data_IF_358112763343
#
_entry.id   IF_358112763343
#
_cell.length_a   1.000
_cell.length_b   1.000
_cell.length_c   1.000
_cell.angle_alpha   90.00
_cell.angle_beta   90.00
_cell.angle_gamma   90.00
#
_symmetry.space_group_name_H-M   'P 1'
#
loop_
_entity.id
_entity.type
_entity.pdbx_description
1 polymer ?
#
# COMPACT_ATOMS: atom_id res chain seq x y z
N UNK A 1 36.11 -6.19 33.13
CA UNK A 1 36.11 -5.99 34.76
C UNK A 1 36.09 -4.91 35.54
N UNK A 2 35.32 -4.47 36.38
CA UNK A 2 35.30 -3.08 37.37
C UNK A 2 34.73 -1.91 36.57
N UNK A 3 33.44 -1.72 36.65
CA UNK A 3 32.75 0.16 36.79
C UNK A 3 33.55 0.63 37.62
N UNK A 4 33.16 2.05 37.62
CA UNK A 4 33.66 3.19 38.44
C UNK A 4 32.34 4.21 38.34
N UNK A 5 31.68 4.34 39.43
CA UNK A 5 30.65 5.44 39.53
C UNK A 5 31.48 7.02 40.51
N UNK A 6 30.70 7.37 41.32
CA UNK A 6 31.04 8.61 41.46
C UNK A 6 31.19 10.03 41.13
N UNK A 7 30.76 11.10 41.98
CA UNK A 7 29.47 11.56 42.68
C UNK A 7 28.83 13.08 41.75
N UNK A 8 28.02 12.91 42.72
CA UNK A 8 27.59 14.66 42.85
C UNK A 8 28.09 15.78 43.66
N UNK A 9 27.50 17.29 43.48
CA UNK A 9 27.58 18.43 44.16
C UNK A 9 26.45 19.12 43.88
N UNK A 10 25.74 19.74 45.10
CA UNK A 10 24.51 20.60 44.87
C UNK A 10 24.97 21.73 46.01
N UNK A 11 24.58 23.53 45.46
CA UNK A 11 24.52 24.80 46.36
C UNK A 11 24.70 26.09 45.48
N UNK A 12 23.79 27.05 46.09
CA UNK A 12 22.54 27.26 46.68
C UNK A 12 22.02 28.72 46.44
N UNK A 13 21.02 29.24 47.05
CA UNK A 13 20.18 30.56 46.86
C UNK A 13 21.27 31.19 47.20
N UNK A 14 20.89 32.81 47.45
CA UNK A 14 19.66 33.90 47.12
C UNK A 14 20.00 35.31 47.12
N UNK A 15 19.44 36.40 46.78
CA UNK A 15 17.90 36.49 47.03
C UNK A 15 17.66 38.07 46.67
N UNK A 16 16.56 38.28 45.91
CA UNK A 16 15.75 39.82 46.18
C UNK A 16 16.18 40.89 45.45
N UNK A 17 15.69 42.49 45.32
CA UNK A 17 14.67 42.82 45.65
C UNK A 17 13.63 44.30 45.19
N UNK A 18 12.69 44.57 45.41
CA UNK A 18 12.38 46.25 45.41
C UNK A 18 12.47 46.51 43.71
N UNK A 19 11.22 47.49 43.66
CA UNK A 19 10.23 47.78 43.98
C UNK A 19 9.40 49.45 43.94
N UNK A 20 8.92 49.92 42.90
CA UNK A 20 7.99 51.30 42.89
C UNK A 20 6.78 50.70 41.55
N UNK A 21 6.08 51.57 41.76
CA UNK A 21 4.92 52.57 42.62
C UNK A 21 4.52 53.76 41.99
N UNK A 22 3.67 53.67 41.17
CA UNK A 22 2.98 54.85 40.92
C UNK A 22 1.51 54.90 40.20
N UNK A 23 0.75 55.56 40.52
CA UNK A 23 -1.05 55.26 40.61
C UNK A 23 -1.25 56.76 39.96
N UNK A 24 -2.76 56.41 38.93
CA UNK A 24 -3.03 57.67 38.02
C UNK A 24 -4.71 57.12 37.56
N UNK A 25 -5.59 57.79 38.11
CA UNK A 25 -6.98 57.38 38.14
C UNK A 25 -7.57 58.55 37.42
N UNK A 26 -8.09 58.29 36.26
CA UNK A 26 -9.30 58.88 35.69
C UNK A 26 -10.54 58.03 34.85
N UNK A 27 -11.60 58.51 34.92
CA UNK A 27 -12.90 57.58 34.35
C UNK A 27 -13.65 58.09 33.13
N UNK A 28 -13.24 57.51 32.32
CA UNK A 28 -13.86 57.97 30.65
C UNK A 28 -14.47 57.20 29.74
N UNK A 29 -15.34 56.61 30.66
CA UNK A 29 -17.09 56.37 29.47
C UNK A 29 -16.78 55.56 28.11
N UNK A 30 -16.66 54.58 27.94
CA UNK A 30 -17.96 53.55 26.94
C UNK A 30 -17.18 53.31 25.42
N UNK A 31 -17.58 52.37 24.82
CA UNK A 31 -18.06 52.02 23.47
C UNK A 31 -16.78 52.52 22.63
N UNK A 32 -16.00 51.38 22.30
CA UNK A 32 -16.35 50.86 20.57
C UNK A 32 -15.18 50.12 19.85
N UNK A 33 -14.57 48.71 20.75
CA UNK A 33 -14.22 47.69 19.93
C UNK A 33 -13.07 47.71 19.25
N UNK A 34 -12.05 46.56 19.88
CA UNK A 34 -10.86 46.05 19.01
C UNK A 34 -10.42 44.64 19.68
N UNK A 35 -10.29 43.85 19.00
CA UNK A 35 -10.55 42.39 19.30
C UNK A 35 -9.22 41.86 18.77
N UNK A 36 -7.66 42.70 19.01
CA UNK A 36 -6.42 42.87 17.89
C UNK A 36 -5.34 43.17 18.43
N UNK A 37 -5.50 43.10 20.45
CA UNK A 37 -4.08 42.87 21.10
C UNK A 37 -4.19 42.64 22.48
N UNK A 38 -4.19 40.73 22.43
CA UNK A 38 -3.76 40.17 23.58
C UNK A 38 -2.98 38.65 22.79
N UNK A 39 -1.61 38.62 22.86
CA UNK A 39 -0.95 37.96 22.90
C UNK A 39 -0.62 36.63 23.87
N UNK A 40 -2.04 36.23 24.34
CA UNK A 40 -1.96 35.41 25.03
C UNK A 40 -2.98 33.73 24.79
N UNK A 41 -3.15 33.78 23.57
CA UNK A 41 -3.36 32.30 23.14
C UNK A 41 -3.05 31.83 22.19
N UNK A 42 -2.20 30.89 22.67
CA UNK A 42 -1.30 30.20 21.78
C UNK A 42 -1.86 28.65 21.83
N UNK A 43 -3.21 28.71 20.88
CA UNK A 43 -3.70 27.24 21.00
C UNK A 43 -3.32 26.63 19.78
N UNK A 44 -2.26 25.81 20.06
CA UNK A 44 -1.99 24.72 19.04
C UNK A 44 -2.61 23.75 18.83
N UNK A 45 -3.88 23.63 17.85
CA UNK A 45 -4.81 22.89 17.74
C UNK A 45 -4.34 22.13 16.83
N UNK A 46 -3.50 20.72 17.13
CA UNK A 46 -3.37 19.98 16.66
C UNK A 46 -4.45 18.84 16.27
N UNK A 47 -4.91 18.86 15.42
CA UNK A 47 -6.47 18.09 14.78
C UNK A 47 -6.76 17.87 13.49
N UNK A 48 -6.73 17.48 12.33
CA UNK A 48 -7.36 17.43 11.24
C UNK A 48 -7.09 15.59 10.61
N UNK A 49 -8.04 15.34 11.33
CA UNK A 49 -8.49 13.76 10.74
C UNK A 49 -9.52 13.33 10.06
N UNK A 50 -9.24 12.04 9.22
CA UNK A 50 -10.47 11.52 8.45
C UNK A 50 -11.26 11.90 7.19
N UNK A 51 -10.42 12.01 5.84
CA UNK A 51 -11.76 12.38 5.14
C UNK A 51 -12.66 11.85 4.65
N UNK A 52 -13.85 12.73 4.20
CA UNK A 52 -14.96 12.32 3.23
C UNK A 52 -15.18 13.79 2.73
N UNK A 53 -15.62 13.62 1.07
CA UNK A 53 -16.31 14.36 0.44
C UNK A 53 -15.02 15.61 -0.30
N UNK A 54 -14.69 15.61 -0.68
CA UNK A 54 -13.80 17.07 -1.89
C UNK A 54 -15.44 16.51 -2.97
N UNK A 55 -16.94 17.17 -2.50
CA UNK A 55 -17.18 17.54 -3.79
C UNK A 55 -17.13 18.86 -4.75
N UNK A 56 -17.38 18.92 -5.50
CA UNK A 56 -16.58 20.02 -6.71
C UNK A 56 -17.94 21.11 -6.70
N UNK A 57 -18.71 21.08 -5.98
CA UNK A 57 -19.76 22.31 -5.24
C UNK A 57 -19.07 23.63 -4.49
N UNK A 58 -18.80 24.64 -4.93
CA UNK A 58 -18.58 25.80 -4.91
C UNK A 58 -17.78 26.54 -3.34
N UNK A 59 -17.64 25.69 -2.76
CA UNK A 59 -17.13 26.25 -1.26
C UNK A 59 -15.66 25.23 -0.80
N UNK A 60 -15.56 24.22 -1.17
CA UNK A 60 -14.49 23.07 -0.86
C UNK A 60 -13.03 24.06 -1.77
N UNK A 61 -13.26 24.66 -2.63
CA UNK A 61 -12.47 24.95 -3.83
C UNK A 61 -11.45 26.22 -3.04
N UNK A 62 -11.99 27.15 -1.85
CA UNK A 62 -11.39 28.24 -1.45
C UNK A 62 -10.31 27.36 -0.60
N UNK A 63 -10.77 26.64 0.45
CA UNK A 63 -9.90 25.72 1.70
C UNK A 63 -8.41 25.36 0.48
N UNK A 64 -9.26 24.57 -0.27
CA UNK A 64 -8.00 23.64 -1.61
C UNK A 64 -7.12 24.89 -1.92
N UNK A 65 -7.41 25.31 -2.87
CA UNK A 65 -6.49 26.85 -2.84
C UNK A 65 -6.03 28.19 -2.29
N UNK A 66 -6.17 27.70 -0.65
CA UNK A 66 -5.36 28.31 0.23
C UNK A 66 -4.87 27.19 0.96
N UNK A 67 -5.11 25.50 1.04
CA UNK A 67 -3.88 24.81 1.49
C UNK A 67 -2.46 24.42 0.12
N UNK A 68 -2.98 24.80 -1.43
CA UNK A 68 -2.63 24.67 -2.33
C UNK A 68 -1.77 25.91 -2.10
N UNK A 69 -1.80 26.87 -1.96
CA UNK A 69 -0.93 27.90 -2.29
C UNK A 69 -0.21 28.04 -0.66
N UNK A 70 -0.41 27.29 0.73
CA UNK A 70 0.73 26.96 1.68
C UNK A 70 1.88 26.12 1.36
N UNK A 71 0.99 25.17 0.64
CA UNK A 71 2.13 23.91 0.14
C UNK A 71 3.37 24.69 -0.85
N UNK A 72 2.35 25.63 -2.18
CA UNK A 72 3.80 26.21 -2.49
C UNK A 72 4.90 27.28 -2.39
N UNK A 73 4.47 27.76 -0.93
CA UNK A 73 4.88 28.82 -0.72
C UNK A 73 5.79 28.51 0.86
N UNK A 74 5.97 27.27 1.17
CA UNK A 74 6.90 26.55 2.58
C UNK A 74 7.55 25.57 2.01
N UNK A 75 8.58 26.00 2.80
CA UNK A 75 9.89 24.30 2.78
C UNK A 75 9.49 23.27 2.86
N UNK A 76 8.31 23.05 3.97
CA UNK A 76 7.96 21.77 4.12
C UNK A 76 6.45 21.31 2.71
N UNK A 77 6.06 22.46 2.34
CA UNK A 77 5.49 22.04 0.94
C UNK A 77 5.74 21.61 0.11
N UNK A 78 7.30 22.26 -0.42
CA UNK A 78 8.45 21.81 -1.19
C UNK A 78 9.01 20.34 -1.11
N UNK A 79 9.26 20.33 0.15
CA UNK A 79 9.75 18.98 0.88
C UNK A 79 8.62 17.69 0.79
N UNK A 80 7.13 17.84 1.12
CA UNK A 80 6.44 16.70 0.90
C UNK A 80 6.13 17.02 -0.68
N UNK A 81 6.44 17.75 -1.51
CA UNK A 81 6.30 17.70 -2.96
C UNK A 81 7.70 17.10 -3.47
N UNK A 82 8.41 17.09 -3.06
CA UNK A 82 9.59 16.14 -3.64
C UNK A 82 9.64 14.68 -3.06
N UNK A 83 8.63 14.45 -1.58
CA UNK A 83 8.36 13.50 -1.31
C UNK A 83 7.87 11.98 -2.23
N UNK A 84 6.55 13.06 -3.09
CA UNK A 84 6.15 12.29 -3.25
C UNK A 84 6.05 11.55 -4.91
N UNK A 85 7.52 12.57 -5.48
CA UNK A 85 7.90 12.35 -6.30
C UNK A 85 8.95 11.22 -7.01
N UNK A 86 9.16 10.43 -6.33
CA UNK A 86 10.69 9.46 -6.23
C UNK A 86 9.85 8.16 -6.23
N UNK A 87 9.14 7.37 -5.86
CA UNK A 87 8.79 5.80 -6.24
C UNK A 87 9.28 5.73 -7.80
N UNK A 88 10.78 5.09 -8.05
CA UNK A 88 10.95 4.73 -9.18
C UNK A 88 11.06 3.44 -9.55
N UNK A 89 10.46 2.63 -8.64
CA UNK A 89 10.67 0.92 -8.84
C UNK A 89 9.75 1.00 -9.79
N UNK A 90 10.07 -0.39 -10.33
CA UNK A 90 8.86 -0.68 -11.46
C UNK A 90 7.61 -0.85 -10.96
N UNK A 91 6.30 -0.43 -11.57
CA UNK A 91 4.71 -0.93 -11.13
C UNK A 91 4.86 -2.57 -11.43
N UNK A 92 3.70 -3.01 -11.15
CA UNK A 92 3.30 -4.31 -10.76
C UNK A 92 3.06 -5.00 -12.63
N UNK A 93 3.74 -6.11 -12.73
CA UNK A 93 3.60 -6.51 -14.26
C UNK A 93 2.07 -7.26 -14.09
N UNK A 94 1.95 -7.03 -15.63
CA UNK A 94 0.70 -7.28 -16.03
C UNK A 94 0.43 -8.54 -17.13
N UNK A 95 -1.03 -8.92 -16.54
CA UNK A 95 -0.97 -10.44 -17.71
C UNK A 95 -0.42 -11.56 -17.43
N UNK A 96 0.17 -11.35 -16.35
CA UNK A 96 0.82 -13.07 -15.66
C UNK A 96 0.04 -13.77 -15.69
N UNK A 97 0.78 -14.59 -16.11
CA UNK A 97 0.10 -16.40 -16.69
C UNK A 97 1.10 -17.64 -15.90
N UNK A 98 0.73 -18.61 -15.56
CA UNK A 98 1.51 -19.39 -15.27
C UNK A 98 0.20 -21.05 -15.60
N UNK A 99 1.28 -21.83 -16.35
CA UNK A 99 0.57 -23.06 -16.63
C UNK A 99 1.75 -24.69 -17.05
N UNK A 100 1.33 -25.20 -16.40
CA UNK A 100 2.56 -26.63 -16.73
C UNK A 100 1.88 -27.69 -17.71
N UNK A 101 2.18 -27.97 -18.53
CA UNK A 101 2.31 -29.26 -19.52
C UNK A 101 3.48 -29.95 -19.18
N UNK A 102 2.84 -31.03 -18.79
CA UNK A 102 3.94 -32.01 -18.80
C UNK A 102 5.20 -31.65 -17.65
N UNK A 103 6.59 -32.14 -18.40
CA UNK A 103 8.18 -31.89 -17.58
C UNK A 103 8.35 -29.94 -16.94
N UNK A 104 7.28 -29.27 -17.94
CA UNK A 104 8.12 -27.86 -18.65
C UNK A 104 6.75 -27.47 -17.57
N UNK A 105 6.84 -25.60 -17.03
CA UNK A 105 6.07 -25.05 -17.11
C UNK A 105 6.40 -23.72 -17.71
N UNK A 106 5.16 -22.94 -18.65
CA UNK A 106 5.37 -21.85 -19.07
C UNK A 106 4.69 -21.02 -18.21
N UNK A 107 5.45 -19.52 -18.52
CA UNK A 107 4.97 -18.14 -17.77
C UNK A 107 5.38 -17.34 -19.09
N UNK A 108 4.24 -16.29 -18.74
CA UNK A 108 3.95 -15.32 -19.68
C UNK A 108 3.53 -13.99 -19.09
N UNK A 109 4.06 -12.79 -18.99
CA UNK A 109 3.33 -11.65 -18.65
C UNK A 109 4.03 -10.71 -19.54
N UNK A 110 3.20 -9.19 -19.11
CA UNK A 110 3.35 -7.94 -19.71
C UNK A 110 4.34 -7.29 -18.90
N UNK A 111 4.85 -5.85 -19.38
CA UNK A 111 6.13 -5.20 -18.60
C UNK A 111 4.87 -4.56 -17.87
N UNK A 112 5.61 -3.74 -17.01
CA UNK A 112 4.56 -2.56 -16.14
C UNK A 112 4.18 -1.36 -17.20
N UNK A 113 3.23 -0.84 -17.00
CA UNK A 113 2.84 0.46 -17.85
C UNK A 113 3.26 1.80 -16.69
N UNK A 114 3.61 1.33 -15.75
CA UNK A 114 3.93 2.69 -14.45
C UNK A 114 4.90 2.13 -14.10
N UNK A 115 5.57 3.29 -13.11
CA UNK A 115 7.09 2.89 -12.17
C UNK A 115 8.12 3.00 -13.16
N UNK A 116 9.29 2.68 -12.89
CA UNK A 116 10.37 2.85 -13.23
C UNK A 116 10.46 2.05 -14.44
N UNK A 117 11.44 1.49 -15.32
CA UNK A 117 11.60 0.85 -16.23
C UNK A 117 12.08 -0.58 -15.59
N UNK A 118 11.50 -1.66 -15.32
CA UNK A 118 12.62 -3.08 -14.86
C UNK A 118 13.73 -3.40 -15.51
N UNK A 119 14.66 -4.39 -14.73
CA UNK A 119 15.58 -4.65 -14.94
C UNK A 119 15.56 -6.14 -14.68
N UNK A 120 14.80 -6.50 -14.06
CA UNK A 120 15.04 -7.95 -13.65
C UNK A 120 13.08 -8.19 -13.79
N UNK A 121 12.71 -9.28 -13.49
CA UNK A 121 11.50 -10.09 -12.88
C UNK A 121 12.05 -10.97 -12.05
N UNK A 122 11.33 -11.27 -10.48
CA UNK A 122 11.16 -11.78 -9.80
C UNK A 122 9.90 -12.72 -9.38
N UNK A 123 10.19 -13.97 -9.66
CA UNK A 123 9.19 -14.89 -9.43
C UNK A 123 8.84 -15.39 -7.59
N UNK A 124 7.81 -14.82 -7.77
CA UNK A 124 7.35 -15.20 -5.89
C UNK A 124 6.03 -16.35 -6.15
N UNK A 125 6.21 -17.66 -5.09
CA UNK A 125 5.62 -18.60 -4.72
C UNK A 125 5.16 -18.44 -3.24
N UNK A 126 4.12 -18.80 -3.10
CA UNK A 126 3.26 -18.74 -1.53
C UNK A 126 3.17 -20.44 -1.41
N UNK A 127 4.25 -20.76 -0.80
CA UNK A 127 4.45 -22.15 -0.01
C UNK A 127 4.27 -21.72 1.86
N UNK A 128 3.07 -22.63 2.78
CA UNK A 128 2.84 -22.99 3.71
C UNK A 128 2.01 -21.44 4.14
N UNK A 129 1.81 -20.94 3.84
CA UNK A 129 1.11 -19.37 3.85
C UNK A 129 1.93 -18.37 3.50
N UNK A 130 3.47 -18.52 3.03
CA UNK A 130 4.59 -17.71 3.65
C UNK A 130 4.84 -17.27 1.52
N UNK A 131 4.80 -16.12 1.60
CA UNK A 131 5.58 -15.76 -0.05
C UNK A 131 7.47 -15.94 0.36
N UNK A 132 7.79 -16.95 -1.24
CA UNK A 132 9.40 -16.93 -1.17
C UNK A 132 9.98 -16.94 -2.13
N UNK A 133 10.67 -16.09 -2.82
CA UNK A 133 11.20 -15.92 -4.02
C UNK A 133 11.58 -16.90 -4.49
N UNK A 134 11.37 -17.85 -6.01
CA UNK A 134 11.71 -18.41 -6.52
C UNK A 134 12.63 -18.75 -7.97
N UNK A 135 12.93 -17.63 -8.35
CA UNK A 135 13.72 -17.72 -10.49
C UNK A 135 13.53 -15.84 -10.43
N UNK A 136 14.29 -15.76 -10.38
CA UNK A 136 14.44 -14.50 -11.61
C UNK A 136 14.56 -14.63 -13.48
N UNK A 137 14.31 -13.25 -13.82
CA UNK A 137 14.18 -13.59 -15.30
C UNK A 137 14.99 -12.11 -15.68
N UNK A 138 15.78 -12.10 -16.91
CA UNK A 138 15.90 -10.70 -17.56
C UNK A 138 15.37 -9.67 -17.39
N UNK A 139 15.09 -8.12 -17.82
CA UNK A 139 13.75 -7.94 -18.28
C UNK A 139 13.44 -7.50 -19.39
N UNK A 140 14.27 -8.26 -20.52
CA UNK A 140 13.98 -8.30 -22.00
C UNK A 140 13.11 -9.77 -22.26
N UNK A 141 12.97 -10.47 -21.18
CA UNK A 141 12.17 -11.70 -20.89
C UNK A 141 10.61 -10.96 -20.32
N UNK A 142 9.61 -11.49 -21.28
CA UNK A 142 8.26 -11.59 -21.25
C UNK A 142 7.77 -12.73 -21.04
N UNK A 143 8.47 -13.60 -21.31
CA UNK A 143 8.14 -15.03 -20.97
C UNK A 143 8.88 -16.01 -20.96
N UNK A 144 8.82 -17.18 -20.09
CA UNK A 144 10.21 -18.54 -19.48
C UNK A 144 9.07 -19.49 -20.06
N UNK A 145 10.47 -20.43 -19.99
CA UNK A 145 9.65 -22.14 -19.94
C UNK A 145 11.11 -22.81 -18.91
N UNK A 146 10.61 -23.13 -17.85
CA UNK A 146 10.84 -23.83 -16.45
C UNK A 146 10.86 -25.09 -16.22
N UNK A 147 11.60 -25.59 -15.63
CA UNK A 147 11.41 -27.13 -15.40
C UNK A 147 10.10 -27.59 -14.16
N UNK A 148 8.88 -28.09 -14.57
CA UNK A 148 8.36 -28.13 -13.34
C UNK A 148 8.58 -28.33 -12.36
N UNK A 149 9.62 -29.29 -11.79
CA UNK A 149 9.95 -29.44 -10.24
C UNK A 149 10.53 -28.23 -9.64
N UNK A 150 11.10 -27.20 -9.93
CA UNK A 150 11.35 -25.67 -9.83
C UNK A 150 10.70 -24.83 -9.02
N UNK A 151 9.06 -25.22 -9.76
CA UNK A 151 7.94 -24.69 -9.20
C UNK A 151 6.84 -25.70 -8.82
N UNK A 152 7.10 -26.48 -8.74
CA UNK A 152 6.60 -27.82 -7.86
C UNK A 152 5.88 -27.12 -6.36
N UNK A 153 4.82 -27.40 -5.88
CA UNK A 153 4.23 -27.46 -4.70
C UNK A 153 3.98 -26.33 -4.35
N UNK A 154 3.76 -25.33 -4.83
CA UNK A 154 2.53 -24.03 -4.54
C UNK A 154 1.78 -23.75 -4.83
N UNK A 155 0.82 -23.05 -4.04
CA UNK A 155 -0.27 -22.90 -4.07
C UNK A 155 -1.14 -21.52 -4.54
N UNK A 156 0.33 -20.90 -4.66
CA UNK A 156 -0.47 -19.18 -5.37
C UNK A 156 1.16 -18.45 -5.78
N UNK A 157 0.94 -18.02 -7.52
CA UNK A 157 2.46 -16.98 -7.47
C UNK A 157 1.82 -15.70 -7.86
N UNK A 158 3.01 -15.02 -7.98
CA UNK A 158 3.02 -13.47 -8.22
C UNK A 158 4.33 -13.14 -8.80
N UNK A 159 4.40 -11.99 -10.03
CA UNK A 159 5.84 -11.58 -10.54
C UNK A 159 5.80 -10.30 -10.07
N UNK A 160 7.32 -10.27 -9.87
CA UNK A 160 7.21 -8.53 -9.33
C UNK A 160 8.44 -8.28 -10.23
N UNK A 161 8.44 -6.74 -10.77
CA UNK A 161 9.44 -6.00 -11.60
C UNK A 161 10.37 -5.38 -10.26
N UNK A 162 11.69 -5.63 -10.50
CA UNK A 162 12.66 -4.58 -10.45
C UNK A 162 13.44 -3.77 -10.89
N UNK A 163 13.76 -2.46 -10.13
CA UNK A 163 15.50 -1.92 -10.77
C UNK A 163 16.27 -1.50 -9.50
N UNK A 164 17.29 -0.88 -9.95
CA UNK A 164 18.24 -0.26 -9.04
C UNK A 164 17.30 0.39 -7.76
N UNK A 165 16.14 1.18 -8.01
CA UNK A 165 15.49 1.71 -6.52
C UNK A 165 14.71 0.58 -5.95
N UNK A 166 14.49 -0.73 -6.28
CA UNK A 166 14.02 -1.37 -5.20
C UNK A 166 12.58 -2.75 -6.14
N UNK A 167 12.29 -3.58 -5.34
CA UNK A 167 11.33 -3.90 -5.67
C UNK A 167 10.14 -3.82 -5.83
N UNK A 168 9.65 -3.73 -6.61
CA UNK A 168 7.89 -3.23 -6.85
C UNK A 168 6.86 -4.00 -6.40
N UNK A 169 5.70 -3.45 -6.87
CA UNK A 169 4.30 -3.87 -6.30
C UNK A 169 4.33 -5.50 -7.32
N UNK A 170 3.45 -6.28 -6.55
CA UNK A 170 3.30 -7.61 -7.12
C UNK A 170 2.09 -7.59 -8.14
N UNK A 171 2.52 -8.28 -9.21
CA UNK A 171 0.96 -8.68 -10.39
C UNK A 171 -0.09 -8.76 -9.67
N UNK A 172 -1.25 -9.01 -10.19
CA UNK A 172 -2.59 -10.23 -9.19
C UNK A 172 -1.62 -11.40 -9.38
N UNK A 173 -2.66 -12.37 -8.12
CA UNK A 173 -2.12 -13.52 -8.03
C UNK A 173 -2.48 -14.65 -8.31
N UNK A 174 -1.85 -15.59 -8.68
CA UNK A 174 -2.49 -16.45 -9.81
C UNK A 174 -2.26 -17.93 -9.08
N UNK A 175 -3.63 -18.19 -8.52
CA UNK A 175 -3.59 -19.71 -7.64
C UNK A 175 -3.52 -20.88 -9.03
N UNK A 176 -2.88 -22.03 -8.53
CA UNK A 176 -3.31 -23.12 -8.65
C UNK A 176 -4.95 -23.63 -8.93
N UNK A 177 -5.71 -23.41 -9.94
CA UNK A 177 -7.43 -23.34 -9.99
C UNK A 177 -7.20 -25.61 -9.95
N UNK A 178 -7.30 -26.32 -9.02
CA UNK A 178 -7.74 -27.41 -8.61
C UNK A 178 -9.03 -27.12 -8.90
N UNK A 179 -9.19 -28.36 -10.18
CA UNK A 179 -10.23 -28.61 -11.08
C UNK A 179 -11.12 -29.23 -9.88
N UNK A 180 -12.22 -28.91 -9.34
CA UNK A 180 -12.65 -29.56 -7.90
C UNK A 180 -13.41 -30.13 -9.52
N UNK A 181 -12.95 -31.81 -8.98
CA UNK A 181 -13.52 -32.99 -9.88
C UNK A 181 -15.33 -33.36 -9.72
N UNK A 182 -15.74 -32.88 -10.36
CA UNK A 182 -17.53 -32.95 -9.77
C UNK A 182 -18.09 -34.40 -10.06
N UNK A 183 -18.20 -35.37 -9.94
CA UNK A 183 -18.86 -36.43 -9.46
C UNK A 183 -19.34 -36.88 -11.26
N UNK A 184 -18.22 -37.50 -11.71
CA UNK A 184 -18.70 -38.19 -13.23
C UNK A 184 -20.57 -38.31 -13.47
N UNK A 185 -21.32 -38.50 -14.18
CA UNK A 185 -22.41 -39.28 -14.45
C UNK A 185 -22.01 -40.95 -14.22
N UNK A 186 -22.57 -41.72 -13.44
CA UNK A 186 -21.91 -43.35 -14.05
C UNK A 186 -21.97 -43.22 -15.01
N UNK A 187 -21.42 -44.57 -15.30
CA UNK A 187 -21.65 -45.65 -16.28
C UNK A 187 -23.05 -45.80 -16.71
N UNK A 188 -23.32 -45.57 -17.92
CA UNK A 188 -24.74 -45.51 -18.79
C UNK A 188 -25.03 -47.63 -19.03
N UNK A 189 -25.55 -48.11 -18.23
CA UNK A 189 -25.25 -49.93 -18.59
C UNK A 189 -26.87 -49.57 -19.02
N UNK A 190 -25.98 -50.87 -20.29
CA UNK A 190 -26.84 -51.26 -21.17
C UNK A 190 -28.02 -51.92 -20.44
N UNK A 191 -29.94 -51.61 -20.39
CA UNK A 191 -30.66 -52.44 -20.48
C UNK A 191 -30.99 -52.31 -22.05
N UNK A 192 -30.86 -53.68 -22.83
CA UNK A 192 -31.73 -54.34 -23.67
C UNK A 192 -33.07 -54.89 -23.80
N UNK A 193 -34.01 -53.82 -24.67
CA UNK A 193 -35.21 -53.81 -24.90
C UNK A 193 -35.59 -55.29 -25.33
N UNK A 194 -36.04 -56.38 -24.53
CA UNK A 194 -36.60 -57.61 -25.22
C UNK A 194 -37.63 -57.04 -26.43
N UNK A 195 -37.63 -58.25 -27.31
CA UNK A 195 -38.57 -58.09 -28.25
C UNK A 195 -39.59 -58.93 -27.42
N UNK A 196 -41.08 -58.36 -27.69
CA UNK A 196 -42.11 -59.34 -27.09
C UNK A 196 -43.15 -60.18 -28.41
N UNK A 197 -42.63 -61.42 -28.87
CA UNK A 197 -43.97 -61.78 -29.53
C UNK A 197 -45.06 -61.60 -29.51
N UNK A 198 -45.86 -61.16 -30.80
CA UNK A 198 -47.20 -60.78 -30.24
C UNK A 198 -48.32 -62.07 -31.56
N UNK A 199 -48.24 -63.12 -30.95
CA UNK A 199 -48.84 -64.26 -31.10
C UNK A 199 -50.06 -64.53 -30.92
N UNK A 200 -51.21 -64.42 -31.88
CA UNK A 200 -52.10 -65.65 -31.72
C UNK A 200 -53.52 -65.35 -31.16
N UNK A 201 -54.66 -65.74 -31.66
CA UNK A 201 -56.02 -65.99 -30.71
C UNK A 201 -56.78 -64.92 -30.92
N UNK A 202 -58.23 -64.41 -31.50
CA UNK A 202 -59.37 -65.59 -31.93
C UNK A 202 -60.29 -64.84 -32.58
#
# INVERSE_FOLDING_TARGET
VTTTTEDEQLTSAALGDEGDGSQGDDEGDDSGGSFLTDPGTLAAAAGVAAAAGLGLSGLGSKILGGLLRFLAGTSFGLFLLGLFRRDKRPGPPIDFTISTDGPITHLAWAAPTTGGPPEKYVLEARRDGKWREVLDFDADNTRAAVPASEVEGAETWRLRASNDHGIGKPSDEVGVLEVESGSGPGDGSTDEKPESDADGTA
#
